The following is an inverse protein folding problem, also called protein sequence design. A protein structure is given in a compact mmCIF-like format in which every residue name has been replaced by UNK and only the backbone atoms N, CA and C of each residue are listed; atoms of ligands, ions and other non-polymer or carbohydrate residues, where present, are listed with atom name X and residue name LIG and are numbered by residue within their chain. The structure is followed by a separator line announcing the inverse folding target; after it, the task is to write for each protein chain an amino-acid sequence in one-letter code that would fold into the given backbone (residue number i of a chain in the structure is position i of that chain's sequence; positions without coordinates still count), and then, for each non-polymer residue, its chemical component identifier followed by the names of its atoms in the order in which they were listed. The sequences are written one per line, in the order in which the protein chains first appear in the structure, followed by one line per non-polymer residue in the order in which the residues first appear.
data_IF_307699834981
#
_entry.id   IF_307699834981
#
_cell.length_a   1.000
_cell.length_b   1.000
_cell.length_c   1.000
_cell.angle_alpha   90.00
_cell.angle_beta   90.00
_cell.angle_gamma   90.00
#
_symmetry.space_group_name_H-M   'P 1'
#
loop_
_entity.id
_entity.type
_entity.pdbx_description
1 polymer ?
#
# COMPACT_ATOMS: atom_id res chain seq x y z
N UNK A 1 -12.55 -30.99 -18.51
CA UNK A 1 -12.51 -28.87 -18.58
C UNK A 1 -12.66 -28.82 -17.35
N UNK A 2 -12.19 -28.63 -16.48
CA UNK A 2 -12.38 -27.36 -15.90
C UNK A 2 -13.57 -26.17 -16.33
N UNK A 3 -14.55 -25.44 -16.28
CA UNK A 3 -15.60 -24.65 -16.81
C UNK A 3 -15.14 -23.27 -16.18
N UNK A 4 -14.86 -21.93 -17.23
CA UNK A 4 -14.29 -21.08 -16.85
C UNK A 4 -15.09 -20.80 -15.64
N UNK A 5 -14.70 -19.72 -14.68
CA UNK A 5 -15.40 -19.93 -13.20
C UNK A 5 -16.39 -18.34 -13.75
N UNK A 6 -16.99 -18.82 -12.60
CA UNK A 6 -18.15 -17.14 -13.21
C UNK A 6 -17.46 -15.89 -12.26
N UNK A 7 -18.33 -14.60 -12.77
CA UNK A 7 -18.10 -13.47 -12.47
C UNK A 7 -17.88 -13.48 -10.44
N UNK A 8 -19.45 -13.94 -10.44
CA UNK A 8 -19.46 -13.75 -8.75
C UNK A 8 -18.19 -14.48 -8.36
N UNK A 9 -17.87 -16.08 -8.19
CA UNK A 9 -17.03 -16.29 -7.98
C UNK A 9 -15.79 -15.67 -8.19
N UNK A 10 -14.91 -15.21 -9.45
CA UNK A 10 -14.20 -14.62 -9.37
C UNK A 10 -14.00 -13.33 -8.34
N UNK A 11 -14.90 -12.38 -7.93
CA UNK A 11 -15.45 -10.94 -7.10
C UNK A 11 -15.10 -12.14 -5.75
N UNK A 12 -15.98 -13.11 -5.70
CA UNK A 12 -15.75 -13.92 -4.16
C UNK A 12 -14.44 -13.88 -3.50
N UNK A 13 -13.46 -14.72 -4.80
CA UNK A 13 -11.76 -14.77 -4.81
C UNK A 13 -11.02 -13.48 -3.84
N UNK A 14 -11.93 -12.67 -4.23
CA UNK A 14 -11.10 -11.29 -3.71
C UNK A 14 -11.46 -11.14 -2.37
N UNK A 15 -12.03 -11.26 -1.64
CA UNK A 15 -12.46 -11.32 -0.52
C UNK A 15 -12.23 -12.73 0.31
N UNK A 16 -11.24 -13.60 -0.16
CA UNK A 16 -10.19 -14.59 0.41
C UNK A 16 -9.82 -14.20 1.66
N UNK A 17 -9.07 -15.24 2.22
CA UNK A 17 -8.12 -14.96 3.23
C UNK A 17 -7.10 -14.44 2.97
N UNK A 18 -6.59 -14.50 1.77
CA UNK A 18 -4.93 -13.97 1.11
C UNK A 18 -4.98 -12.20 1.21
N UNK A 19 -6.31 -11.68 0.85
CA UNK A 19 -6.52 -10.67 1.00
C UNK A 19 -6.72 -9.59 2.11
N UNK A 20 -7.37 -10.44 2.93
CA UNK A 20 -7.82 -10.44 4.15
C UNK A 20 -5.92 -9.70 5.38
N UNK A 21 -5.30 -11.23 4.85
CA UNK A 21 -4.23 -11.11 5.03
C UNK A 21 -3.06 -10.05 5.20
N UNK A 22 -2.97 -9.77 3.61
CA UNK A 22 -2.56 -8.48 3.22
C UNK A 22 -3.12 -7.16 3.56
N UNK A 23 -4.25 -7.13 3.67
CA UNK A 23 -4.65 -5.53 4.21
C UNK A 23 -4.65 -5.30 5.95
N UNK A 24 -4.50 -6.38 6.60
CA UNK A 24 -4.10 -6.59 8.30
C UNK A 24 -2.50 -6.27 7.91
N UNK A 25 -1.42 -6.56 7.16
CA UNK A 25 -0.16 -6.65 7.17
C UNK A 25 -0.08 -4.97 7.02
N UNK A 26 -0.65 -4.38 5.90
CA UNK A 26 -0.54 -3.21 5.75
C UNK A 26 -0.99 -1.83 6.88
N UNK A 27 -2.30 -2.75 7.55
CA UNK A 27 -2.93 -1.92 8.34
C UNK A 27 -2.04 -1.80 9.94
N UNK A 28 -0.97 -2.95 9.93
CA UNK A 28 -0.19 -2.79 10.99
C UNK A 28 0.92 -1.97 10.79
N UNK A 29 1.50 -2.31 9.48
CA UNK A 29 2.77 -1.21 8.93
C UNK A 29 2.62 0.32 9.23
N UNK A 30 0.82 0.48 8.74
CA UNK A 30 0.80 2.24 8.94
C UNK A 30 0.61 2.35 10.71
N UNK A 31 0.36 1.18 11.54
CA UNK A 31 0.17 1.35 12.89
C UNK A 31 1.59 1.80 13.45
N UNK A 32 2.60 1.20 13.18
CA UNK A 32 4.14 1.11 13.50
C UNK A 32 4.66 2.46 12.55
N UNK A 33 4.31 2.75 11.63
CA UNK A 33 4.97 4.30 11.13
C UNK A 33 4.25 5.45 11.85
N UNK A 34 3.25 5.18 12.00
CA UNK A 34 2.32 6.58 12.60
C UNK A 34 3.15 6.51 14.30
N UNK A 35 3.32 5.20 14.87
CA UNK A 35 3.75 5.66 16.28
C UNK A 35 5.57 5.58 16.25
N UNK A 36 6.38 5.37 15.36
CA UNK A 36 7.94 5.80 15.09
C UNK A 36 7.99 7.07 14.29
N UNK A 37 7.18 7.79 13.16
CA UNK A 37 7.61 8.84 12.81
C UNK A 37 6.65 10.12 12.61
N UNK A 38 5.57 9.81 13.31
CA UNK A 38 4.37 11.04 13.58
C UNK A 38 3.53 10.36 14.95
N UNK A 39 4.60 10.67 15.63
CA UNK A 39 4.80 11.22 17.13
C UNK A 39 3.71 10.41 17.97
N UNK A 40 2.90 9.05 17.58
CA UNK A 40 1.96 8.63 18.07
C UNK A 40 0.74 8.49 17.28
N UNK A 41 0.51 9.62 16.40
CA UNK A 41 -0.75 10.15 15.94
C UNK A 41 -1.33 8.85 15.67
N UNK A 42 -2.65 8.55 15.53
CA UNK A 42 -3.98 7.62 15.66
C UNK A 42 -3.87 7.78 14.03
N UNK A 43 -3.67 6.17 13.51
CA UNK A 43 -3.53 6.01 12.20
C UNK A 43 -4.91 6.29 11.52
N UNK A 44 -6.16 6.20 12.16
CA UNK A 44 -7.42 6.84 11.60
C UNK A 44 -7.46 8.21 11.07
N UNK A 45 -6.35 9.03 11.86
CA UNK A 45 -6.56 10.80 11.42
C UNK A 45 -5.31 10.77 10.59
N UNK A 46 -4.50 9.86 9.92
CA UNK A 46 -3.88 10.26 9.42
C UNK A 46 -4.58 11.02 7.92
N UNK A 47 -3.38 12.01 7.44
CA UNK A 47 -3.85 12.99 6.48
C UNK A 47 -3.08 12.49 4.91
N UNK A 48 -3.72 12.93 4.29
CA UNK A 48 -3.01 12.71 2.54
C UNK A 48 -1.60 12.68 2.73
N UNK A 49 -1.18 13.34 3.57
CA UNK A 49 0.33 13.78 3.91
C UNK A 49 0.91 12.49 4.33
N UNK A 50 0.43 12.20 5.11
CA UNK A 50 1.13 11.12 5.92
C UNK A 50 0.86 9.87 5.16
N UNK A 51 -0.21 9.51 4.04
CA UNK A 51 -0.66 8.25 3.38
C UNK A 51 0.65 8.69 1.93
N UNK A 52 0.97 9.36 2.06
CA UNK A 52 2.04 9.55 0.69
C UNK A 52 3.73 9.62 1.86
N UNK A 53 3.72 9.84 2.59
CA UNK A 53 4.96 9.52 3.83
C UNK A 53 5.09 8.60 3.85
N UNK A 54 4.26 7.61 4.41
CA UNK A 54 3.75 6.16 4.76
C UNK A 54 4.23 5.41 3.02
N UNK A 55 3.91 5.50 2.19
CA UNK A 55 4.16 5.12 0.67
C UNK A 55 5.77 5.25 0.55
N UNK A 56 6.21 6.82 0.93
CA UNK A 56 7.79 6.52 0.78
C UNK A 56 8.43 5.66 1.78
N UNK A 57 8.16 6.03 3.26
CA UNK A 57 8.80 4.94 3.46
C UNK A 57 8.79 3.52 3.28
N UNK A 58 7.65 3.05 2.89
CA UNK A 58 7.51 1.73 2.53
C UNK A 58 8.37 1.47 1.17
N UNK A 59 8.80 2.60 0.28
CA UNK A 59 9.55 2.84 -0.68
C UNK A 59 11.11 2.80 -0.58
N UNK A 60 11.71 3.54 0.46
CA UNK A 60 12.69 3.69 1.27
C UNK A 60 12.99 2.28 1.47
N UNK A 61 12.68 1.31 1.97
CA UNK A 61 12.55 0.15 3.04
C UNK A 61 13.02 -1.20 1.62
N UNK A 62 13.06 -0.80 0.47
CA UNK A 62 12.88 -1.21 -0.89
C UNK A 62 11.88 -2.05 -1.19
N UNK A 63 10.45 -1.78 -1.13
CA UNK A 63 9.05 -2.14 -1.53
C UNK A 63 8.88 -1.66 -3.01
N UNK A 64 8.74 -2.83 -3.74
CA UNK A 64 8.78 -2.73 -5.13
C UNK A 64 7.47 -1.87 -5.26
N UNK A 65 6.91 -1.19 -6.50
CA UNK A 65 5.83 0.01 -6.85
C UNK A 65 4.35 -0.85 -6.63
N UNK A 66 4.31 -2.25 -7.01
CA UNK A 66 3.28 -3.02 -7.07
C UNK A 66 2.86 -3.11 -5.60
N UNK A 67 3.48 -3.32 -4.03
CA UNK A 67 3.26 -3.67 -3.07
C UNK A 67 3.02 -2.21 -2.34
N UNK A 68 3.76 -1.35 -2.99
CA UNK A 68 3.00 0.33 -2.85
C UNK A 68 1.80 0.12 -3.37
N UNK A 69 1.30 -0.02 -4.35
CA UNK A 69 -0.03 0.13 -5.21
C UNK A 69 -1.30 -0.90 -4.08
N UNK A 70 -0.74 -2.03 -3.53
CA UNK A 70 -1.39 -2.66 -2.97
C UNK A 70 -1.63 -2.64 -1.28
N UNK A 71 -0.54 -1.49 -0.80
CA UNK A 71 -0.92 -0.91 0.36
C UNK A 71 -1.94 0.42 0.64
N UNK A 72 -1.78 1.07 -0.60
CA UNK A 72 -2.94 2.32 -0.65
C UNK A 72 -3.98 1.51 -0.62
N UNK A 73 -4.27 0.33 -1.59
CA UNK A 73 -5.35 -0.04 -1.85
C UNK A 73 -6.31 -0.75 -0.48
N UNK A 74 -5.37 -1.28 0.36
CA UNK A 74 -5.52 -1.55 1.79
C UNK A 74 -5.93 -0.37 2.47
N UNK A 75 -5.21 0.64 2.50
CA UNK A 75 -5.32 2.31 3.31
C UNK A 75 -6.45 2.37 2.97
N UNK A 76 -7.10 2.76 1.68
CA UNK A 76 -8.57 2.86 0.89
C UNK A 76 -9.38 2.09 2.08
N UNK A 77 -9.62 0.71 1.91
CA UNK A 77 -10.37 -0.28 2.86
C UNK A 77 -10.46 0.30 4.21
N UNK A 78 -9.34 0.15 4.64
CA UNK A 78 -8.91 0.81 6.39
C UNK A 78 -9.75 1.79 6.38
N UNK A 79 -9.27 3.40 6.38
CA UNK A 79 -10.25 4.64 6.05
C UNK A 79 -11.62 4.20 5.86
N UNK A 80 -12.38 3.36 4.99
CA UNK A 80 -13.68 3.07 4.44
C UNK A 80 -14.29 2.62 6.01
N UNK A 81 -13.49 1.63 6.31
CA UNK A 81 -13.94 0.05 7.36
C UNK A 81 -13.88 1.14 8.97
N UNK A 82 -13.17 2.43 9.09
CA UNK A 82 -13.36 3.32 10.23
C UNK A 82 -14.29 4.66 9.77
N UNK A 83 -14.83 4.45 8.61
CA UNK A 83 -15.85 5.86 8.36
C UNK A 83 -15.13 7.13 8.71
N UNK A 84 -13.74 6.90 8.10
CA UNK A 84 -13.09 8.19 7.49
C UNK A 84 -13.20 8.65 6.47
N UNK A 85 -14.01 10.04 6.17
CA UNK A 85 -14.29 10.76 5.03
C UNK A 85 -13.94 12.31 5.22
N UNK A 86 -13.19 12.94 4.21
CA UNK A 86 -12.85 12.61 3.22
C UNK A 86 -11.81 11.19 2.93
N UNK A 87 -11.79 9.90 2.60
CA UNK A 87 -10.58 8.84 2.42
C UNK A 87 -9.37 9.70 1.98
N UNK A 88 -8.30 9.79 3.26
CA UNK A 88 -6.66 10.66 2.48
C UNK A 88 -6.40 9.36 1.73
N UNK A 89 -6.17 8.06 1.67
CA UNK A 89 -5.88 6.94 0.41
C UNK A 89 -6.12 7.14 -0.86
N UNK A 90 -7.61 7.91 -0.70
CA UNK A 90 -8.30 8.07 -2.17
C UNK A 90 -7.97 9.65 -2.75
N UNK A 91 -7.56 10.27 -2.14
CA UNK A 91 -6.92 11.85 -2.60
C UNK A 91 -6.07 12.06 -3.73
N UNK A 92 -6.49 12.77 -4.77
CA UNK A 92 -5.57 13.26 -6.10
C UNK A 92 -4.37 12.95 -5.94
N UNK A 93 -3.50 13.26 -4.39
CA UNK A 93 -1.86 13.49 -4.04
C UNK A 93 -1.73 11.56 -4.14
N UNK A 94 -2.13 11.08 -3.37
CA UNK A 94 -1.98 9.72 -2.98
C UNK A 94 -1.97 8.92 -3.98
N UNK A 95 -3.13 9.10 -4.94
CA UNK A 95 -2.60 8.26 -6.42
C UNK A 95 -1.87 9.14 -7.49
N UNK A 96 -1.39 10.51 -7.15
CA UNK A 96 -0.43 10.90 -8.24
C UNK A 96 1.10 9.75 -7.60
N UNK A 97 1.39 10.07 -6.25
CA UNK A 97 2.46 9.58 -5.85
C UNK A 97 2.51 8.29 -6.23
N UNK A 98 2.05 7.26 -6.05
CA UNK A 98 1.91 6.11 -6.73
C UNK A 98 1.85 5.84 -8.43
N UNK A 99 1.25 6.11 -9.35
CA UNK A 99 1.19 6.69 -10.35
C UNK A 99 2.70 7.26 -10.62
N UNK A 100 3.35 8.21 -9.87
CA UNK A 100 4.58 9.34 -10.24
C UNK A 100 5.66 8.14 -9.96
N UNK A 101 5.87 7.16 -8.61
CA UNK A 101 6.91 6.01 -8.39
C UNK A 101 6.77 5.44 -9.50
N UNK A 102 5.79 4.55 -9.77
CA UNK A 102 5.59 3.81 -11.23
C UNK A 102 6.51 4.25 -12.30
N UNK A 103 6.19 5.80 -12.76
CA UNK A 103 6.62 6.09 -13.73
C UNK A 103 8.36 6.24 -13.57
N UNK A 104 8.67 7.08 -12.42
CA UNK A 104 9.91 6.88 -11.77
C UNK A 104 10.67 5.70 -12.28
N UNK A 105 10.10 4.81 -11.53
CA UNK A 105 10.98 3.03 -11.45
C UNK A 105 11.57 2.69 -12.82
N UNK A 106 9.99 2.81 -13.70
CA UNK A 106 10.12 2.03 -15.20
C UNK A 106 11.04 3.60 -16.17
N UNK A 107 11.40 4.65 -15.71
CA UNK A 107 12.20 5.56 -16.37
C UNK A 107 13.78 5.43 -15.89
N UNK A 108 14.19 4.90 -14.52
CA UNK A 108 15.04 4.44 -14.00
C UNK A 108 16.01 3.06 -13.89
N UNK A 109 14.82 2.62 -14.23
CA UNK A 109 14.96 0.98 -14.49
C UNK A 109 15.44 0.09 -13.35
N UNK A 110 14.71 0.43 -12.32
CA UNK A 110 14.42 0.23 -11.01
C UNK A 110 13.86 -1.16 -10.78
N UNK A 111 12.95 -0.88 -11.30
CA UNK A 111 12.14 -2.60 -11.81
C UNK A 111 12.59 -3.68 -12.27
N UNK A 112 14.32 -3.53 -12.93
CA UNK A 112 15.30 -4.20 -13.74
C UNK A 112 15.83 -4.83 -12.30
N UNK A 113 16.06 -6.22 -12.03
CA UNK A 113 16.63 -6.83 -11.12
C UNK A 113 17.77 -6.61 -10.73
N UNK A 114 18.71 -5.91 -11.78
CA UNK A 114 20.41 -5.34 -11.50
C UNK A 114 20.36 -4.35 -10.91
N UNK A 115 19.40 -3.36 -10.39
CA UNK A 115 19.86 -2.34 -9.51
C UNK A 115 18.80 -2.31 -8.29
N UNK A 116 17.81 -3.45 -7.73
CA UNK A 116 16.81 -3.12 -6.58
C UNK A 116 17.97 -2.65 -4.67
N UNK A 117 17.15 -2.16 -4.37
CA UNK A 117 18.43 -1.87 -3.54
C UNK A 117 18.84 -3.28 -2.62
N UNK A 118 19.77 -2.99 -2.32
CA UNK A 118 19.73 -4.35 -1.24
C UNK A 118 19.17 -4.34 -0.28
N UNK A 119 18.66 -5.42 0.26
CA UNK A 119 17.86 -5.79 0.92
C UNK A 119 18.65 -5.98 2.33
N UNK A 120 19.28 -4.90 3.06
CA UNK A 120 19.47 -4.23 4.58
C UNK A 120 19.25 -5.65 5.51
N UNK A 121 19.28 -6.59 5.59
CA UNK A 121 19.18 -7.46 6.42
C UNK A 121 20.41 -7.22 7.73
N UNK A 122 19.90 -6.43 8.83
CA UNK A 122 20.26 -6.57 10.09
C UNK A 122 20.07 -7.61 10.85
N UNK A 123 20.86 -8.38 11.16
CA UNK A 123 21.01 -9.63 12.24
C UNK A 123 21.15 -9.43 13.51
#
# INVERSE_FOLDING_TARGET
MEGTPTKQTIQASFRGASTRRTYATCQKQLEAFCATHKQGTDPVTASTEDCTDFFHHLYSLGRKARTIDSAKTALVAYFKDNNVEPNPAQASESKQYVVGLQKYNRQNNVDDETKAHPLTIHE
#
